data_IF_993542990755
#
_entry.id   IF_993542990755
#
_cell.length_a   1.000
_cell.length_b   1.000
_cell.length_c   1.000
_cell.angle_alpha   90.00
_cell.angle_beta   90.00
_cell.angle_gamma   90.00
#
_symmetry.space_group_name_H-M   'P 1'
#
loop_
_entity.id
_entity.type
_entity.pdbx_description
1 polymer ?
#
# COMPACT_ATOMS: atom_id res chain seq x y z
N UNK A 1 20.16 6.21 -15.76
CA UNK A 1 18.99 7.04 -14.67
C UNK A 1 18.51 5.95 -13.95
N UNK A 2 18.77 6.06 -12.46
CA UNK A 2 18.83 5.01 -11.46
C UNK A 2 16.85 5.16 -11.34
N UNK A 3 16.74 3.74 -11.51
CA UNK A 3 15.53 2.72 -11.60
C UNK A 3 14.94 4.00 -10.28
N UNK A 4 13.65 4.10 -10.21
CA UNK A 4 13.05 4.45 -8.64
C UNK A 4 13.06 3.89 -7.59
N UNK A 5 12.74 2.48 -8.44
CA UNK A 5 13.12 1.47 -7.42
C UNK A 5 14.10 0.74 -6.94
N UNK A 6 15.62 1.62 -7.60
CA UNK A 6 16.84 1.28 -6.60
C UNK A 6 16.85 1.34 -5.30
N UNK A 7 16.13 2.49 -4.78
CA UNK A 7 15.37 2.76 -3.39
C UNK A 7 15.35 1.92 -2.40
N UNK A 8 14.75 0.66 -2.67
CA UNK A 8 14.45 -0.37 -2.39
C UNK A 8 14.64 -0.78 -1.05
N UNK A 9 14.34 -0.94 -0.10
CA UNK A 9 14.72 -1.04 1.38
C UNK A 9 13.82 -2.69 1.79
N UNK A 10 14.44 -3.27 2.53
CA UNK A 10 13.28 -4.54 3.38
C UNK A 10 12.12 -3.57 4.05
N UNK A 11 12.92 -2.58 4.76
CA UNK A 11 11.63 -1.65 5.49
C UNK A 11 10.36 -1.01 4.76
N UNK A 12 10.99 -0.53 3.25
CA UNK A 12 10.21 -0.71 2.40
C UNK A 12 9.33 -1.39 1.48
N UNK A 13 10.21 -2.58 1.00
CA UNK A 13 9.16 -3.67 0.79
C UNK A 13 7.99 -3.72 1.78
N UNK A 14 8.39 -4.03 2.71
CA UNK A 14 7.31 -4.72 3.79
C UNK A 14 6.41 -3.82 3.84
N UNK A 15 6.79 -2.16 3.90
CA UNK A 15 5.28 -1.08 3.99
C UNK A 15 4.33 -1.38 2.80
N UNK A 16 5.30 -1.60 1.34
CA UNK A 16 4.56 -1.59 0.12
C UNK A 16 3.91 -2.96 0.23
N UNK A 17 4.08 -3.92 0.23
CA UNK A 17 3.66 -5.26 1.03
C UNK A 17 1.83 -5.05 1.35
N UNK A 18 2.63 -4.61 2.35
CA UNK A 18 1.01 -4.00 3.44
C UNK A 18 0.03 -3.39 3.14
N UNK A 19 0.27 -2.39 2.54
CA UNK A 19 -0.25 -1.33 1.83
C UNK A 19 -0.91 -2.09 0.56
N UNK A 20 -0.14 -2.85 -0.18
CA UNK A 20 -1.48 -3.44 -0.90
C UNK A 20 -2.02 -4.54 -0.81
N UNK A 21 -1.94 -5.24 0.40
CA UNK A 21 -3.08 -6.04 1.04
C UNK A 21 -4.04 -5.53 1.48
N UNK A 22 -4.02 -4.13 1.85
CA UNK A 22 -4.58 -3.55 2.93
C UNK A 22 -5.81 -2.75 1.35
N UNK A 23 -5.19 -2.30 0.65
CA UNK A 23 -6.13 -1.72 -0.84
C UNK A 23 -6.37 -2.53 -1.11
N UNK A 24 -6.13 -4.24 -1.09
CA UNK A 24 -7.15 -5.62 -2.39
C UNK A 24 -8.14 -5.82 -1.24
N UNK A 25 -7.73 -5.61 0.40
CA UNK A 25 -9.34 -5.90 0.98
C UNK A 25 -10.40 -5.10 1.08
N UNK A 26 -9.85 -3.74 1.29
CA UNK A 26 -10.79 -2.62 1.19
C UNK A 26 -11.45 -2.51 -0.25
N UNK A 27 -10.27 -2.62 -1.30
CA UNK A 27 -11.79 -2.74 -3.20
C UNK A 27 -12.22 -3.96 -3.09
N UNK A 28 -11.95 -4.89 -2.22
CA UNK A 28 -12.55 -6.09 -2.03
C UNK A 28 -14.13 -6.04 -1.61
N UNK A 29 -14.18 -5.31 -0.36
CA UNK A 29 -15.06 -5.40 0.26
C UNK A 29 -15.99 -4.21 0.20
N UNK A 30 -15.58 -3.23 -0.47
CA UNK A 30 -16.32 -1.54 -0.42
C UNK A 30 -16.56 -1.62 -1.60
N UNK A 31 -15.63 -2.27 -3.16
CA UNK A 31 -15.96 -1.95 -4.57
C UNK A 31 -16.43 -3.19 -4.87
N UNK A 32 -17.59 -3.86 -4.73
CA UNK A 32 -17.85 -5.35 -5.15
C UNK A 32 -18.01 -4.97 -6.60
N UNK A 33 -19.31 -3.90 -7.12
CA UNK A 33 -19.41 -3.92 -8.46
C UNK A 33 -19.08 -3.01 -9.52
N UNK A 34 -17.74 -2.92 -8.95
CA UNK A 34 -16.99 -2.23 -10.02
C UNK A 34 -16.20 -3.00 -11.22
N UNK A 35 -15.78 -2.52 -12.00
CA UNK A 35 -14.75 -3.01 -12.89
C UNK A 35 -13.26 -3.52 -12.35
N UNK A 36 -12.98 -4.49 -11.97
CA UNK A 36 -11.60 -4.53 -11.46
C UNK A 36 -10.15 -5.23 -12.86
N UNK A 37 -8.97 -4.36 -12.63
CA UNK A 37 -8.20 -5.26 -13.87
C UNK A 37 -7.03 -5.23 -12.45
N UNK A 38 -5.97 -5.91 -13.84
CA UNK A 38 -4.50 -6.11 -12.79
C UNK A 38 -4.40 -5.07 -13.14
N UNK A 39 -3.55 -4.78 -11.35
CA UNK A 39 -2.54 -3.43 -11.70
C UNK A 39 -1.05 -3.63 -12.31
N UNK A 40 -1.09 -2.77 -13.24
CA UNK A 40 0.18 -2.90 -14.30
C UNK A 40 1.48 -2.81 -13.72
N UNK A 41 2.21 -3.98 -13.56
CA UNK A 41 3.43 -3.76 -12.95
C UNK A 41 4.32 -3.60 -13.91
N UNK A 42 5.36 -2.62 -13.83
CA UNK A 42 6.29 -2.59 -14.87
C UNK A 42 7.92 -3.25 -14.41
N UNK A 43 8.07 -3.31 -13.00
CA UNK A 43 9.38 -4.08 -12.59
C UNK A 43 9.29 -5.09 -11.92
N UNK A 44 10.19 -6.05 -11.95
CA UNK A 44 10.00 -7.34 -11.69
C UNK A 44 10.47 -7.71 -10.32
N UNK A 45 10.97 -6.61 -9.56
CA UNK A 45 11.51 -6.31 -8.36
C UNK A 45 10.13 -6.17 -7.46
N UNK A 46 9.46 -5.38 -7.93
CA UNK A 46 8.00 -5.06 -7.04
C UNK A 46 7.11 -6.25 -7.21
N UNK A 47 6.75 -7.23 -8.58
CA UNK A 47 6.68 -7.74 -8.74
C UNK A 47 6.72 -9.61 -7.68
N UNK A 48 7.69 -9.27 -7.20
CA UNK A 48 8.64 -10.10 -6.47
C UNK A 48 7.84 -9.55 -4.96
N UNK A 49 7.99 -8.25 -4.26
CA UNK A 49 7.75 -7.50 -3.38
C UNK A 49 6.27 -8.01 -3.12
N UNK A 50 5.50 -7.87 -4.39
CA UNK A 50 3.69 -8.23 -4.42
C UNK A 50 3.66 -9.79 -4.21
N UNK A 51 4.47 -11.12 -4.11
CA UNK A 51 4.42 -12.34 -4.62
C UNK A 51 4.09 -12.30 -5.54
N UNK A 52 4.41 -12.42 -6.73
CA UNK A 52 4.84 -12.84 -8.30
C UNK A 52 3.17 -12.62 -8.56
N UNK A 53 2.39 -12.40 -7.80
CA UNK A 53 0.72 -12.36 -8.75
C UNK A 53 0.28 -10.63 -8.53
N UNK A 54 -0.02 -10.07 -9.40
CA UNK A 54 -0.43 -8.60 -9.37
C UNK A 54 -2.00 -8.11 -8.96
N UNK A 55 -2.08 -7.37 -7.79
CA UNK A 55 -3.74 -7.15 -7.28
C UNK A 55 -4.13 -6.45 -8.14
N UNK A 56 -5.85 -7.47 -8.27
CA UNK A 56 -6.84 -7.19 -9.02
C UNK A 56 -8.15 -6.48 -8.54
N UNK A 57 -7.56 -4.78 -8.81
CA UNK A 57 -7.79 -3.51 -8.29
C UNK A 57 -9.33 -2.91 -9.22
N UNK A 58 -9.86 -2.24 -8.68
CA UNK A 58 -10.44 -1.26 -9.34
C UNK A 58 -9.69 -0.21 -9.73
N UNK A 59 -10.14 0.72 -10.67
CA UNK A 59 -9.35 2.23 -11.63
C UNK A 59 -8.55 2.91 -10.17
N UNK A 60 -9.45 3.33 -9.24
CA UNK A 60 -9.45 4.20 -8.15
C UNK A 60 -8.13 3.48 -7.11
N UNK A 61 -8.59 2.26 -6.75
CA UNK A 61 -7.80 1.37 -6.02
C UNK A 61 -6.01 1.54 -6.34
N UNK A 62 -6.03 1.21 -7.70
CA UNK A 62 -4.71 1.18 -8.93
C UNK A 62 -4.78 2.77 -8.34
N UNK A 63 -5.01 3.69 -8.66
CA UNK A 63 -4.64 4.96 -8.44
C UNK A 63 -3.60 4.92 -7.18
N UNK A 64 -4.50 5.05 -6.07
CA UNK A 64 -3.90 5.34 -4.47
C UNK A 64 -2.95 4.82 -4.03
N UNK A 65 -2.75 2.90 -4.73
CA UNK A 65 -1.63 1.97 -4.67
C UNK A 65 -0.73 2.60 -5.28
N UNK A 66 -0.86 2.66 -6.41
CA UNK A 66 0.55 3.17 -7.11
C UNK A 66 1.10 4.87 -6.61
N UNK A 67 0.35 5.71 -6.26
CA UNK A 67 0.44 7.26 -5.54
C UNK A 67 0.97 6.69 -4.37
N UNK A 68 0.81 5.59 -3.66
CA UNK A 68 1.36 5.31 -2.28
C UNK A 68 2.70 4.49 -2.59
N UNK A 69 2.88 4.02 -3.61
CA UNK A 69 4.32 3.34 -3.45
C UNK A 69 4.99 4.19 -4.33
N UNK A 70 4.57 5.30 -4.75
CA UNK A 70 5.51 6.39 -5.47
C UNK A 70 6.15 6.97 -4.59
N UNK A 71 5.39 7.47 -3.18
CA UNK A 71 5.76 7.98 -2.37
C UNK A 71 6.49 7.03 -1.14
N UNK A 72 6.31 5.76 -0.45
CA UNK A 72 6.99 5.09 -0.38
C UNK A 72 9.05 5.12 -1.36
N UNK A 73 9.16 5.36 -2.33
CA UNK A 73 10.06 4.84 -2.89
C UNK A 73 10.91 6.32 -2.55
N UNK A 74 10.02 7.29 -3.04
CA UNK A 74 10.52 8.80 -3.37
C UNK A 74 10.97 9.42 -1.76
N UNK A 75 10.28 8.51 -1.06
CA UNK A 75 10.31 9.23 0.70
C UNK A 75 12.28 9.56 1.03
N UNK A 76 12.85 10.68 1.51
CA UNK A 76 14.16 11.24 1.46
C UNK A 76 14.51 10.82 3.10
N UNK A 77 13.25 10.83 3.37
CA UNK A 77 13.64 10.85 5.23
C UNK A 77 14.08 9.08 6.14
N UNK A 78 15.44 9.32 5.99
CA UNK A 78 15.95 7.69 6.97
C UNK A 78 16.16 8.03 8.37
N UNK A 79 15.46 7.75 9.38
CA UNK A 79 14.77 6.45 9.52
C UNK A 79 13.39 6.90 9.22
N UNK A 80 12.58 6.71 8.40
CA UNK A 80 11.34 7.44 7.76
C UNK A 80 9.98 7.15 8.65
N UNK A 81 9.87 7.97 9.63
CA UNK A 81 8.87 8.32 10.78
C UNK A 81 7.16 7.65 10.13
N UNK A 82 6.59 7.47 10.87
CA UNK A 82 5.24 7.72 10.85
C UNK A 82 4.72 8.33 10.08
N UNK A 83 4.19 8.32 8.89
CA UNK A 83 2.80 8.97 8.15
C UNK A 83 2.63 9.99 8.99
N UNK A 84 2.20 9.57 9.88
CA UNK A 84 1.18 10.78 11.04
C UNK A 84 1.95 11.69 11.37
N UNK A 85 3.86 11.84 11.71
CA UNK A 85 4.56 12.21 12.61
C UNK A 85 4.96 12.93 11.19
N UNK A 86 5.01 12.81 10.03
CA UNK A 86 6.11 13.51 9.05
C UNK A 86 5.86 15.01 9.03
N UNK A 87 6.62 16.01 9.02
CA UNK A 87 7.04 17.13 9.16
C UNK A 87 6.57 17.60 7.70
N UNK A 88 7.00 17.12 6.54
CA UNK A 88 6.69 17.44 5.04
C UNK A 88 5.56 16.14 5.04
N UNK A 89 4.26 16.82 4.78
CA UNK A 89 3.50 15.98 4.17
C UNK A 89 3.51 16.13 2.79
N UNK A 90 3.90 15.09 2.33
CA UNK A 90 4.11 14.36 0.89
C UNK A 90 3.06 14.01 -0.38
N UNK A 91 2.10 13.85 0.95
CA UNK A 91 0.31 13.37 0.22
C UNK A 91 -0.30 14.39 -0.42
N UNK A 92 -0.23 14.12 -2.00
CA UNK A 92 -1.91 14.89 -2.46
C UNK A 92 -2.91 15.10 -1.10
N UNK A 93 -3.91 16.33 -1.69
CA UNK A 93 -4.70 16.48 -0.69
C UNK A 93 -6.21 15.44 -1.03
N UNK A 94 -6.66 14.85 0.00
CA UNK A 94 -7.66 13.90 -0.21
C UNK A 94 -6.90 12.51 -0.80
N UNK A 95 -5.92 11.80 -1.37
CA UNK A 95 -4.47 10.59 -1.22
C UNK A 95 -4.81 10.58 0.38
N UNK A 96 -4.50 11.15 1.25
CA UNK A 96 -4.13 11.02 2.46
C UNK A 96 -5.51 10.39 3.57
N UNK A 97 -6.41 10.68 3.05
CA UNK A 97 -7.82 10.32 4.03
C UNK A 97 -8.32 9.09 3.38
N UNK A 98 -8.29 8.94 2.09
CA UNK A 98 -8.39 7.52 1.40
C UNK A 98 -7.46 6.52 1.83
N UNK A 99 -6.27 6.65 2.01
CA UNK A 99 -4.99 5.70 2.61
C UNK A 99 -5.90 5.67 4.09
N UNK A 100 -6.25 6.72 4.98
CA UNK A 100 -6.36 6.23 6.35
C UNK A 100 -7.65 5.86 6.44
N UNK A 101 -9.01 5.91 5.50
CA UNK A 101 -9.73 5.26 5.43
C UNK A 101 -9.42 3.39 5.19
N UNK A 102 -8.70 3.29 4.23
CA UNK A 102 -8.31 1.78 3.76
C UNK A 102 -7.46 0.98 5.22
N UNK A 103 -6.48 1.89 5.59
CA UNK A 103 -6.05 1.73 6.92
C UNK A 103 -6.61 1.01 7.90
N UNK A 104 -7.75 2.06 8.17
CA UNK A 104 -8.55 1.66 9.48
C UNK A 104 -9.83 0.94 9.12
N UNK A 105 -10.49 0.40 8.36
CA UNK A 105 -11.09 -0.65 7.24
C UNK A 105 -10.51 -1.60 7.51
N UNK A 106 -9.34 -2.22 6.56
CA UNK A 106 -8.42 -3.36 6.50
C UNK A 106 -8.31 -3.55 7.98
N UNK A 107 -7.69 -2.35 8.68
CA UNK A 107 -6.99 -3.17 9.79
C UNK A 107 -8.42 -3.82 11.12
N UNK A 108 -9.32 -2.75 10.74
CA UNK A 108 -10.91 -3.22 12.00
C UNK A 108 -11.17 -4.85 10.95
N UNK A 109 -10.89 -5.13 9.85
CA UNK A 109 -11.54 -6.06 8.84
C UNK A 109 -10.48 -7.23 9.37
N UNK A 110 -9.14 -7.20 9.91
CA UNK A 110 -8.50 -8.20 10.36
C UNK A 110 -8.77 -8.48 11.59
N UNK A 111 -8.88 -7.40 12.64
CA UNK A 111 -9.13 -7.90 13.87
C UNK A 111 -10.71 -8.89 13.99
N UNK A 112 -11.86 -8.18 12.88
CA UNK A 112 -13.16 -9.18 12.97
C UNK A 112 -12.87 -10.31 12.75
N UNK A 113 -11.75 -10.73 11.70
CA UNK A 113 -11.97 -12.12 11.20
C UNK A 113 -11.09 -12.83 12.09
N UNK A 114 -10.38 -12.51 12.97
CA UNK A 114 -9.86 -13.81 13.78
C UNK A 114 -8.34 -13.48 13.28
N UNK A 115 -7.71 -12.30 12.57
CA UNK A 115 -6.43 -12.82 11.78
C UNK A 115 -5.65 -11.57 12.61
N UNK A 116 -5.86 -11.53 13.65
CA UNK A 116 -4.13 -10.85 14.62
C UNK A 116 -3.21 -11.11 14.34
N UNK A 117 -2.90 -12.55 14.29
CA UNK A 117 -1.84 -12.70 13.58
C UNK A 117 -1.16 -11.51 12.27
N UNK A 118 -1.25 -11.86 11.58
CA UNK A 118 -1.46 -10.90 10.46
C UNK A 118 -0.91 -9.52 10.85
N UNK A 119 -1.78 -8.92 11.84
CA UNK A 119 -2.12 -7.86 11.75
C UNK A 119 -0.46 -7.39 13.05
N UNK A 120 -0.60 -8.40 13.84
CA UNK A 120 1.04 -8.39 14.74
C UNK A 120 1.78 -8.71 13.97
N UNK A 121 2.06 -8.97 12.67
CA UNK A 121 3.27 -8.85 11.73
C UNK A 121 3.62 -7.97 11.20
N UNK A 122 2.32 -7.48 10.42
CA UNK A 122 2.26 -5.71 10.24
C UNK A 122 2.76 -4.20 11.11
N UNK A 123 2.38 -4.82 12.63
CA UNK A 123 2.66 -3.47 13.41
C UNK A 123 4.04 -4.05 13.93
N UNK A 124 4.46 -4.76 14.12
CA UNK A 124 5.58 -5.18 15.34
C UNK A 124 6.98 -5.41 13.94
#
# INVERSE_FOLDING_TARGET
MPKLFDRLNIKKEKDIKTLSDFIFIFCRENHPGETKSIFPIKDGRLLKVLGNESPVLCSDCQKLLSHGIAKLLLCSLDPKPMCKKCETHCYAPGYREKIREVMKFSGLYLVKHGRLDLMAHYLF
#
